data_IF_939205333666
#
_entry.id   IF_939205333666
#
_cell.length_a   1.000
_cell.length_b   1.000
_cell.length_c   1.000
_cell.angle_alpha   90.00
_cell.angle_beta   90.00
_cell.angle_gamma   90.00
#
_symmetry.space_group_name_H-M   'P 1'
#
loop_
_entity.id
_entity.type
_entity.pdbx_description
1 polymer ?
#
# COMPACT_ATOMS: atom_id res chain seq x y z
N UNK A 1 25.02 -16.15 -26.20
CA UNK A 1 24.98 -17.55 -25.41
C UNK A 1 26.29 -17.74 -24.43
N UNK A 2 25.52 -18.58 -23.20
CA UNK A 2 25.68 -18.74 -22.01
C UNK A 2 27.84 -19.01 -21.92
N UNK A 3 28.02 -18.68 -20.90
CA UNK A 3 29.89 -19.72 -21.15
C UNK A 3 30.11 -20.43 -20.82
N UNK A 4 29.31 -21.27 -19.56
CA UNK A 4 29.11 -22.25 -19.84
C UNK A 4 28.93 -23.21 -20.59
N UNK A 5 27.55 -22.95 -21.23
CA UNK A 5 27.69 -23.79 -22.62
C UNK A 5 28.16 -23.89 -23.74
N UNK A 6 29.26 -22.42 -23.71
CA UNK A 6 30.50 -22.54 -25.10
C UNK A 6 30.87 -23.49 -24.17
N UNK A 7 32.28 -23.51 -22.86
CA UNK A 7 33.01 -24.34 -22.32
C UNK A 7 32.50 -25.38 -22.43
N UNK A 8 31.41 -26.10 -22.63
CA UNK A 8 31.07 -27.59 -22.56
C UNK A 8 31.36 -27.94 -24.04
N UNK A 9 30.37 -27.28 -25.06
CA UNK A 9 30.75 -27.48 -26.26
C UNK A 9 31.87 -27.52 -26.78
N UNK A 10 32.52 -26.46 -26.34
CA UNK A 10 34.50 -26.59 -26.69
C UNK A 10 35.38 -28.29 -26.62
N UNK A 11 34.65 -28.53 -25.25
CA UNK A 11 35.11 -29.78 -24.42
C UNK A 11 34.71 -30.76 -25.09
N UNK A 12 33.78 -30.97 -25.27
CA UNK A 12 33.30 -32.53 -26.18
C UNK A 12 32.87 -32.16 -27.70
N UNK A 13 32.78 -30.95 -28.26
CA UNK A 13 32.95 -31.02 -29.72
C UNK A 13 34.13 -31.22 -29.99
N UNK A 14 34.90 -32.43 -31.37
CA UNK A 14 35.97 -32.06 -31.90
C UNK A 14 36.16 -30.87 -32.77
N UNK A 15 37.15 -30.61 -32.62
CA UNK A 15 37.59 -29.40 -33.01
C UNK A 15 37.99 -29.46 -34.35
N UNK A 16 36.71 -28.62 -35.45
CA UNK A 16 36.93 -29.27 -37.23
C UNK A 16 37.35 -28.50 -37.65
N UNK A 17 38.89 -28.04 -38.10
CA UNK A 17 39.22 -26.68 -38.70
C UNK A 17 39.33 -26.83 -39.70
N UNK A 18 37.90 -26.40 -40.42
CA UNK A 18 37.33 -26.23 -41.77
C UNK A 18 36.42 -27.29 -42.61
N UNK A 19 36.53 -28.41 -42.13
CA UNK A 19 35.67 -29.01 -42.59
C UNK A 19 34.37 -29.43 -41.80
N UNK A 20 33.05 -29.76 -43.06
CA UNK A 20 32.30 -29.92 -41.89
C UNK A 20 31.97 -31.09 -40.98
N UNK A 21 31.79 -31.12 -39.77
CA UNK A 21 31.67 -32.10 -38.83
C UNK A 21 30.62 -33.24 -39.40
N UNK A 22 30.81 -34.42 -39.61
CA UNK A 22 29.99 -35.68 -39.68
C UNK A 22 29.12 -36.03 -38.52
N UNK A 23 29.04 -35.03 -37.42
CA UNK A 23 28.47 -34.93 -36.15
C UNK A 23 27.50 -34.16 -36.38
N UNK A 24 26.10 -34.02 -35.86
CA UNK A 24 24.91 -33.20 -35.83
C UNK A 24 24.58 -33.12 -34.55
N UNK A 25 24.66 -31.61 -34.28
CA UNK A 25 23.89 -31.35 -32.95
C UNK A 25 22.39 -31.46 -32.91
N UNK A 26 21.53 -31.82 -32.46
CA UNK A 26 20.23 -31.76 -32.25
C UNK A 26 19.54 -30.62 -31.12
N UNK A 27 19.25 -29.82 -31.19
CA UNK A 27 18.57 -28.99 -30.36
C UNK A 27 17.50 -28.35 -30.24
N UNK A 28 17.02 -27.96 -28.81
CA UNK A 28 15.51 -27.83 -28.69
C UNK A 28 15.24 -26.47 -29.64
N UNK A 29 15.94 -25.97 -29.22
CA UNK A 29 15.33 -24.43 -30.06
C UNK A 29 16.18 -24.08 -31.03
N UNK A 30 15.18 -22.98 -31.75
CA UNK A 30 16.35 -22.73 -33.33
C UNK A 30 16.98 -21.68 -32.95
N UNK A 31 16.66 -20.65 -32.49
CA UNK A 31 17.69 -19.39 -31.41
C UNK A 31 18.75 -20.40 -31.27
N UNK A 32 19.04 -21.27 -30.39
CA UNK A 32 19.96 -21.41 -29.83
C UNK A 32 21.10 -22.54 -30.80
N UNK A 33 20.36 -22.95 -31.88
CA UNK A 33 20.94 -23.71 -33.12
C UNK A 33 22.00 -22.38 -33.74
N UNK A 34 21.22 -21.33 -34.14
CA UNK A 34 21.44 -20.36 -34.54
C UNK A 34 22.44 -19.77 -34.11
N UNK A 35 22.81 -19.59 -32.71
CA UNK A 35 23.63 -19.05 -32.06
C UNK A 35 25.13 -19.89 -31.72
N UNK A 36 24.89 -21.17 -31.83
CA UNK A 36 25.82 -22.17 -31.53
C UNK A 36 26.25 -22.27 -32.88
N UNK A 37 25.85 -22.07 -33.82
CA UNK A 37 25.77 -22.27 -35.36
C UNK A 37 26.80 -21.03 -35.86
N UNK A 38 26.66 -19.95 -35.13
CA UNK A 38 27.71 -18.50 -35.39
C UNK A 38 29.15 -18.66 -34.54
N UNK A 39 29.04 -19.15 -33.40
CA UNK A 39 30.58 -19.53 -32.67
C UNK A 39 30.99 -20.87 -32.96
N UNK A 40 30.41 -21.60 -33.91
CA UNK A 40 30.82 -23.42 -34.19
C UNK A 40 30.91 -23.46 -35.58
N UNK A 41 31.48 -22.58 -36.26
CA UNK A 41 30.92 -22.86 -37.90
C UNK A 41 31.20 -24.07 -38.68
N UNK A 42 31.96 -25.08 -38.02
CA UNK A 42 32.06 -26.19 -38.14
C UNK A 42 31.06 -27.29 -37.98
N UNK A 43 30.30 -27.12 -36.86
CA UNK A 43 28.82 -28.38 -36.32
C UNK A 43 28.09 -27.94 -37.33
N UNK A 44 27.33 -28.64 -37.67
CA UNK A 44 25.59 -28.61 -38.04
C UNK A 44 24.84 -28.61 -37.02
N UNK A 45 23.99 -27.33 -36.75
CA UNK A 45 22.82 -28.06 -35.64
C UNK A 45 21.14 -28.01 -36.76
N UNK A 46 20.56 -29.38 -35.82
CA UNK A 46 19.46 -29.04 -36.51
C UNK A 46 18.51 -28.69 -35.53
N UNK A 47 17.24 -27.95 -35.13
CA UNK A 47 16.22 -27.89 -34.47
C UNK A 47 15.03 -28.80 -34.31
N UNK A 48 14.48 -29.15 -33.06
CA UNK A 48 13.14 -29.88 -32.98
C UNK A 48 12.14 -29.61 -33.59
N UNK A 49 12.33 -28.49 -34.06
CA UNK A 49 11.15 -28.05 -35.22
C UNK A 49 11.17 -28.12 -37.14
N UNK A 50 12.45 -28.58 -36.98
CA UNK A 50 13.34 -28.84 -38.84
C UNK A 50 13.55 -30.45 -39.08
N UNK A 51 13.78 -30.95 -37.16
CA UNK A 51 14.13 -32.03 -37.83
C UNK A 51 13.29 -33.29 -36.67
N UNK A 52 12.42 -34.01 -37.63
CA UNK A 52 11.47 -35.16 -36.89
C UNK A 52 12.26 -35.98 -35.89
N UNK A 53 13.45 -36.43 -36.66
CA UNK A 53 14.38 -37.40 -35.63
C UNK A 53 14.44 -36.79 -34.66
N UNK A 54 15.37 -35.59 -34.33
CA UNK A 54 15.57 -34.63 -33.05
C UNK A 54 14.41 -34.42 -32.27
N UNK A 55 13.30 -34.52 -32.50
CA UNK A 55 12.57 -34.49 -32.18
C UNK A 55 11.85 -35.46 -31.41
N UNK A 56 11.93 -36.28 -31.77
CA UNK A 56 11.75 -37.70 -31.34
C UNK A 56 12.74 -38.66 -30.09
N UNK A 57 13.76 -38.53 -30.51
CA UNK A 57 15.19 -38.26 -29.59
C UNK A 57 15.47 -37.44 -28.21
N UNK A 58 14.81 -36.09 -28.43
CA UNK A 58 14.81 -35.18 -27.52
C UNK A 58 13.69 -35.60 -26.77
N UNK A 59 12.43 -35.81 -27.11
CA UNK A 59 11.39 -36.68 -26.30
C UNK A 59 11.73 -38.14 -25.60
N UNK A 60 12.79 -38.85 -26.18
CA UNK A 60 12.90 -40.04 -25.74
C UNK A 60 14.40 -39.76 -24.47
N UNK A 61 14.69 -39.21 -24.69
CA UNK A 61 15.85 -39.08 -23.95
C UNK A 61 14.62 -37.73 -22.17
N UNK A 62 13.99 -36.94 -22.74
CA UNK A 62 13.07 -36.46 -21.83
C UNK A 62 12.69 -37.70 -20.67
N UNK A 63 11.52 -39.01 -21.61
CA UNK A 63 11.28 -39.89 -21.00
C UNK A 63 12.33 -40.86 -20.30
N UNK A 64 13.22 -40.97 -20.68
CA UNK A 64 14.02 -41.90 -19.97
C UNK A 64 15.23 -41.37 -19.07
N UNK A 65 14.88 -40.04 -18.67
CA UNK A 65 16.16 -39.08 -18.13
C UNK A 65 17.09 -39.92 -16.93
N UNK A 66 16.15 -40.41 -16.24
CA UNK A 66 16.60 -41.09 -14.75
C UNK A 66 17.59 -42.92 -15.48
N UNK A 67 17.51 -42.72 -16.49
CA UNK A 67 18.26 -43.96 -16.79
C UNK A 67 19.41 -43.22 -17.24
N UNK A 68 19.56 -42.58 -18.26
CA UNK A 68 20.11 -41.26 -18.89
C UNK A 68 21.24 -40.67 -19.10
N UNK A 69 20.75 -40.16 -17.48
CA UNK A 69 21.97 -38.89 -16.99
C UNK A 69 22.51 -39.60 -15.71
N UNK A 70 23.66 -39.52 -15.56
CA UNK A 70 24.44 -40.53 -14.84
C UNK A 70 24.27 -39.08 -13.36
N UNK A 71 23.71 -39.11 -12.32
CA UNK A 71 23.82 -38.69 -11.07
C UNK A 71 22.32 -38.06 -10.67
N UNK A 72 21.20 -38.60 -11.34
CA UNK A 72 19.92 -38.41 -11.19
C UNK A 72 19.36 -39.36 -10.31
N UNK A 73 18.87 -39.35 -9.43
CA UNK A 73 18.25 -40.24 -8.50
C UNK A 73 16.41 -40.50 -8.79
N UNK A 74 15.17 -41.63 -8.34
CA UNK A 74 14.08 -41.83 -8.84
C UNK A 74 13.40 -40.30 -7.81
N UNK A 75 12.89 -39.73 -8.36
CA UNK A 75 12.03 -38.38 -7.62
C UNK A 75 12.80 -36.85 -8.29
N UNK A 76 13.69 -36.99 -8.41
CA UNK A 76 14.33 -35.61 -8.25
C UNK A 76 13.74 -35.26 -9.81
N UNK A 77 13.34 -35.44 -10.59
CA UNK A 77 12.67 -34.99 -11.91
C UNK A 77 11.38 -34.02 -11.27
N UNK A 78 10.42 -35.14 -10.58
CA UNK A 78 9.57 -34.48 -10.23
C UNK A 78 9.40 -33.36 -9.32
N UNK A 79 10.67 -33.47 -8.10
CA UNK A 79 10.88 -32.40 -7.49
C UNK A 79 11.52 -31.16 -8.19
N UNK A 80 12.52 -31.22 -9.31
CA UNK A 80 12.80 -30.13 -9.78
C UNK A 80 11.28 -29.34 -11.03
N UNK A 81 10.68 -30.35 -11.23
CA UNK A 81 9.56 -29.57 -12.16
C UNK A 81 8.23 -29.06 -11.25
N UNK A 82 8.02 -29.25 -9.76
CA UNK A 82 7.48 -28.93 -9.04
C UNK A 82 8.21 -27.62 -8.19
N UNK A 83 9.30 -27.54 -8.29
CA UNK A 83 10.25 -26.22 -7.76
C UNK A 83 10.23 -25.36 -8.81
N UNK A 84 10.30 -25.86 -10.38
CA UNK A 84 10.22 -25.28 -11.70
C UNK A 84 8.73 -24.41 -11.74
N UNK A 85 8.32 -25.27 -11.12
CA UNK A 85 6.10 -24.95 -11.48
C UNK A 85 6.19 -23.57 -10.43
N UNK A 86 6.81 -23.63 -9.37
CA UNK A 86 6.44 -23.16 -8.17
C UNK A 86 7.50 -21.80 -8.88
N UNK A 87 8.31 -21.93 -9.07
CA UNK A 87 9.45 -20.80 -9.31
C UNK A 87 9.25 -20.08 -10.17
N UNK A 88 8.41 -20.17 -11.68
CA UNK A 88 7.39 -19.53 -12.92
C UNK A 88 6.64 -18.97 -12.45
N UNK A 89 5.90 -20.09 -11.75
CA UNK A 89 4.27 -19.37 -10.68
C UNK A 89 4.61 -18.04 -9.94
N UNK A 90 5.25 -17.52 -9.28
CA UNK A 90 6.40 -16.84 -8.68
C UNK A 90 6.54 -15.53 -9.29
N UNK A 91 7.39 -16.07 -10.54
CA UNK A 91 7.42 -15.21 -10.89
C UNK A 91 6.54 -14.59 -12.02
N UNK A 92 5.66 -15.44 -12.29
CA UNK A 92 4.46 -14.44 -13.52
C UNK A 92 3.75 -13.62 -12.66
N UNK A 93 3.63 -13.78 -11.59
CA UNK A 93 2.91 -12.96 -10.26
C UNK A 93 3.65 -12.04 -9.83
N UNK A 94 5.29 -11.88 -10.11
CA UNK A 94 5.97 -11.06 -9.56
C UNK A 94 5.70 -11.08 -7.72
N UNK A 95 6.08 -12.24 -7.58
CA UNK A 95 5.82 -12.67 -5.76
C UNK A 95 6.85 -12.38 -5.26
N UNK A 96 6.61 -11.28 -3.96
CA UNK A 96 8.35 -11.13 -3.39
C UNK A 96 8.16 -11.77 -2.00
N UNK A 97 8.67 -12.45 -1.63
CA UNK A 97 8.72 -13.17 0.15
C UNK A 97 9.11 -11.83 1.30
N UNK A 98 9.72 -10.65 0.81
CA UNK A 98 9.71 -9.45 1.47
C UNK A 98 8.76 -8.56 1.90
N UNK A 99 8.12 -8.84 0.43
CA UNK A 99 6.77 -8.06 0.14
C UNK A 99 5.76 -8.76 1.06
N UNK A 100 5.53 -9.14 2.22
CA UNK A 100 4.33 -9.69 2.82
C UNK A 100 3.67 -9.19 3.50
N UNK A 101 2.46 -8.63 3.02
CA UNK A 101 1.08 -7.48 3.11
C UNK A 101 0.27 -8.56 4.54
N UNK A 102 0.18 -9.59 4.82
CA UNK A 102 -0.40 -10.52 5.86
C UNK A 102 -0.58 -9.52 6.76
N UNK A 103 1.00 -9.34 6.83
CA UNK A 103 1.45 -8.98 8.54
C UNK A 103 0.38 -7.47 8.69
N UNK A 104 0.44 -6.61 7.59
CA UNK A 104 -0.22 -5.55 7.79
C UNK A 104 -1.37 -5.27 7.63
N UNK A 105 -2.30 -6.48 6.95
CA UNK A 105 -3.60 -6.68 7.08
C UNK A 105 -3.79 -7.02 8.48
N UNK A 106 -3.05 -8.05 9.14
CA UNK A 106 -3.26 -8.40 10.47
C UNK A 106 -3.18 -7.53 11.70
N UNK A 107 -2.19 -6.63 11.32
CA UNK A 107 -1.57 -5.69 12.24
C UNK A 107 -2.37 -4.27 12.21
N UNK A 108 -2.93 -3.91 11.27
CA UNK A 108 -4.13 -3.52 11.71
C UNK A 108 -5.67 -3.76 11.97
N UNK A 109 -5.77 -4.65 11.73
CA UNK A 109 -7.18 -5.18 12.44
C UNK A 109 -7.00 -5.70 13.92
N UNK A 110 -5.62 -6.12 14.29
CA UNK A 110 -5.44 -5.91 15.76
C UNK A 110 -5.40 -4.55 16.26
N UNK A 111 -4.69 -3.29 15.79
CA UNK A 111 -4.47 -2.11 15.96
C UNK A 111 -6.28 -1.35 16.22
N UNK A 112 -7.05 -1.37 15.70
CA UNK A 112 -8.85 -1.09 15.36
C UNK A 112 -9.19 -1.92 16.29
N UNK A 113 -8.85 -3.34 16.81
CA UNK A 113 -9.60 -4.22 18.13
C UNK A 113 -9.05 -3.46 19.55
N UNK A 114 -7.64 -3.37 19.17
CA UNK A 114 -7.15 -2.77 20.46
C UNK A 114 -7.79 -1.56 21.17
N UNK A 115 -7.68 -0.42 19.96
CA UNK A 115 -8.18 0.89 20.38
C UNK A 115 -9.87 0.83 20.79
N UNK A 116 -10.73 -0.11 20.17
CA UNK A 116 -11.92 -0.69 20.84
C UNK A 116 -11.86 -1.03 22.42
N UNK A 117 -10.84 -1.94 22.60
CA UNK A 117 -10.57 -2.83 23.57
C UNK A 117 -10.33 -1.92 24.86
N UNK A 118 -9.31 -1.11 24.14
CA UNK A 118 -8.78 -0.21 25.40
C UNK A 118 -10.15 1.34 25.74
N UNK A 119 -10.89 1.72 24.42
CA UNK A 119 -12.22 2.32 25.15
C UNK A 119 -12.95 1.90 26.21
N UNK A 120 -13.43 0.79 25.62
CA UNK A 120 -14.30 -0.16 26.41
C UNK A 120 -13.69 -0.13 27.92
N UNK A 121 -12.61 -0.70 27.99
CA UNK A 121 -11.93 -1.11 29.34
C UNK A 121 -11.51 0.14 30.40
N UNK A 122 -11.37 1.61 29.44
CA UNK A 122 -11.05 2.75 30.06
C UNK A 122 -12.22 3.66 30.60
N UNK A 123 -13.65 3.12 29.54
CA UNK A 123 -14.89 3.98 30.57
C UNK A 123 -14.57 2.95 31.40
N UNK A 124 -14.75 1.92 31.91
CA UNK A 124 -15.39 0.62 32.87
C UNK A 124 -13.98 1.51 33.88
N UNK A 125 -12.78 2.13 33.87
CA UNK A 125 -12.46 2.15 35.08
C UNK A 125 -12.38 3.48 35.46
N UNK A 126 -13.12 4.76 34.56
CA UNK A 126 -13.65 5.81 34.78
C UNK A 126 -15.21 5.57 35.45
N UNK A 127 -16.11 4.85 35.24
CA UNK A 127 -16.96 4.51 35.75
C UNK A 127 -16.62 4.39 37.21
N UNK A 128 -16.22 3.10 37.15
CA UNK A 128 -15.82 2.70 38.74
C UNK A 128 -14.93 3.23 39.54
N UNK A 129 -13.71 4.08 39.05
CA UNK A 129 -13.17 5.09 40.05
C UNK A 129 -13.62 6.56 39.66
N UNK A 130 -14.06 6.32 39.61
CA UNK A 130 -15.34 7.99 39.12
C UNK A 130 -16.05 8.38 40.40
N UNK A 131 -16.55 7.14 41.24
CA UNK A 131 -17.09 7.36 42.48
C UNK A 131 -16.25 7.95 43.35
N UNK A 132 -15.19 7.00 43.28
CA UNK A 132 -14.25 7.29 44.37
C UNK A 132 -13.20 8.76 44.24
N UNK A 133 -13.11 9.06 42.84
CA UNK A 133 -12.23 10.33 42.36
C UNK A 133 -13.20 10.50 41.10
N UNK A 134 -14.04 11.81 41.36
CA UNK A 134 -15.04 11.88 40.22
C UNK A 134 -14.11 13.30 39.50
N UNK A 135 -13.06 13.73 39.99
CA UNK A 135 -12.23 15.02 39.59
C UNK A 135 -11.45 14.27 38.53
N UNK A 136 -10.96 13.60 39.11
CA UNK A 136 -9.63 12.95 37.85
C UNK A 136 -10.46 13.17 36.48
N UNK A 137 -11.80 12.69 36.31
CA UNK A 137 -12.10 12.39 34.77
C UNK A 137 -11.97 13.77 34.06
N UNK A 138 -12.08 14.68 34.86
CA UNK A 138 -12.38 15.89 34.02
C UNK A 138 -10.39 17.08 34.07
N UNK A 139 -10.09 16.30 34.53
CA UNK A 139 -8.21 16.73 34.55
C UNK A 139 -7.89 16.01 33.33
N UNK A 140 -7.70 14.26 33.47
CA UNK A 140 -7.35 13.96 32.48
C UNK A 140 -8.25 13.15 31.46
N UNK A 141 -8.11 13.59 30.30
CA UNK A 141 -8.87 13.06 29.26
C UNK A 141 -8.45 12.04 28.36
N UNK A 142 -7.19 11.40 28.26
CA UNK A 142 -6.45 10.58 27.67
C UNK A 142 -7.10 9.58 28.54
N UNK A 143 -7.03 8.42 27.73
CA UNK A 143 -7.64 6.89 28.35
C UNK A 143 -6.42 6.05 29.05
N UNK A 144 -5.42 6.38 28.00
CA UNK A 144 -4.31 5.44 28.94
C UNK A 144 -3.35 5.86 30.02
N UNK A 145 -3.39 7.13 29.98
CA UNK A 145 -3.16 7.85 30.74
C UNK A 145 -3.62 8.23 32.25
N UNK A 146 -4.99 7.81 31.70
CA UNK A 146 -5.94 7.90 33.17
C UNK A 146 -5.70 6.31 33.63
N UNK A 147 -5.83 5.20 33.23
CA UNK A 147 -5.10 4.29 33.48
C UNK A 147 -4.00 4.01 34.30
N UNK A 148 -3.00 4.33 33.86
CA UNK A 148 -2.35 4.91 34.65
C UNK A 148 -1.81 5.31 36.03
N UNK A 149 -2.57 6.91 35.77
CA UNK A 149 -2.92 7.36 36.49
C UNK A 149 -3.59 6.57 38.28
N UNK A 150 -4.24 5.82 37.37
CA UNK A 150 -5.33 5.50 38.55
C UNK A 150 -5.05 3.87 38.95
N UNK A 151 -3.34 3.52 38.54
CA UNK A 151 -2.72 2.52 38.96
C UNK A 151 -1.91 3.26 40.45
N UNK A 152 -1.52 4.65 39.77
CA UNK A 152 -0.12 5.50 39.88
C UNK A 152 -0.82 5.93 41.62
N UNK A 153 -1.90 6.98 41.82
CA UNK A 153 -2.79 7.31 42.84
C UNK A 153 -3.51 6.13 43.46
N UNK A 154 -4.24 5.12 43.14
CA UNK A 154 -4.60 3.89 44.44
C UNK A 154 -5.95 4.51 45.09
N UNK A 155 -5.45 4.83 45.89
CA UNK A 155 -6.42 5.46 47.15
C UNK A 155 -6.34 7.06 47.01
N UNK A 156 -7.43 7.94 47.01
CA UNK A 156 -7.21 9.49 46.69
C UNK A 156 -6.60 9.97 48.35
N UNK A 157 -6.89 9.17 49.62
CA UNK A 157 -6.13 9.47 50.60
C UNK A 157 -4.91 9.56 51.07
N UNK A 158 -4.21 8.57 50.18
CA UNK A 158 -2.63 8.40 50.60
C UNK A 158 -1.48 9.33 49.63
N UNK A 159 -2.46 10.21 48.58
CA UNK A 159 -1.83 11.07 48.02
C UNK A 159 -1.34 12.01 49.05
N UNK A 160 -0.09 12.58 48.99
CA UNK A 160 0.79 13.51 49.44
C UNK A 160 1.71 14.45 48.82
N UNK A 161 2.28 15.37 49.32
CA UNK A 161 2.22 16.63 48.44
C UNK A 161 3.83 15.72 47.93
N UNK A 162 4.27 15.22 48.58
CA UNK A 162 5.58 14.61 48.05
C UNK A 162 5.19 13.47 46.97
N UNK A 163 4.28 12.91 46.39
CA UNK A 163 3.77 12.06 45.63
C UNK A 163 3.50 13.22 44.11
N UNK A 164 3.93 14.35 43.65
CA UNK A 164 3.94 15.04 42.73
C UNK A 164 5.06 14.73 41.71
N UNK A 165 6.01 14.27 42.30
CA UNK A 165 6.97 13.99 40.88
C UNK A 165 6.32 13.01 40.48
N UNK A 166 5.82 11.78 41.29
CA UNK A 166 5.43 10.40 40.95
C UNK A 166 4.36 10.76 39.39
N UNK A 167 3.57 11.67 39.96
CA UNK A 167 2.13 12.14 38.96
C UNK A 167 2.52 12.69 38.01
N UNK A 168 3.67 13.07 37.82
CA UNK A 168 3.89 14.31 36.47
C UNK A 168 4.78 13.03 35.85
N UNK A 169 5.68 12.04 36.34
CA UNK A 169 6.61 11.48 35.38
C UNK A 169 5.42 10.72 34.59
N UNK A 170 4.38 9.82 35.17
CA UNK A 170 3.20 9.72 34.63
C UNK A 170 2.48 10.68 33.49
N UNK A 171 1.94 11.76 34.31
CA UNK A 171 1.58 12.65 32.74
C UNK A 171 2.69 13.03 32.08
N UNK A 172 4.46 12.62 31.57
CA UNK A 172 4.69 13.40 30.43
C UNK A 172 5.75 14.26 30.84
N UNK A 173 5.89 14.55 32.27
CA UNK A 173 6.63 15.71 33.14
C UNK A 173 5.63 16.92 33.24
N UNK A 174 4.17 16.82 33.18
CA UNK A 174 3.24 17.89 33.49
C UNK A 174 2.83 18.04 34.51
N UNK A 175 3.67 18.86 35.44
CA UNK A 175 3.43 19.47 36.96
C UNK A 175 2.16 20.39 37.04
N UNK A 176 1.50 21.14 36.11
CA UNK A 176 0.94 21.95 36.36
C UNK A 176 -0.57 21.05 36.79
N UNK A 177 -0.55 19.86 36.19
CA UNK A 177 -1.43 18.71 35.76
C UNK A 177 -1.67 17.76 37.41
N UNK A 178 -0.41 17.69 37.48
CA UNK A 178 0.12 17.06 38.95
C UNK A 178 -0.41 17.69 40.31
N UNK A 179 0.30 19.11 39.99
CA UNK A 179 -0.68 19.67 41.68
C UNK A 179 -2.39 20.05 41.31
N UNK A 180 -2.47 20.42 40.05
CA UNK A 180 -4.21 20.31 39.71
C UNK A 180 -4.62 18.48 40.54
N UNK A 181 -4.31 17.52 40.23
CA UNK A 181 -4.38 16.27 40.62
C UNK A 181 -4.45 16.47 42.28
N UNK A 182 -3.58 16.91 42.99
CA UNK A 182 -3.45 16.93 44.28
C UNK A 182 -4.33 17.69 45.29
N UNK A 183 -4.73 18.95 44.44
CA UNK A 183 -5.35 19.79 45.25
C UNK A 183 -7.02 19.58 44.94
N UNK A 184 -7.30 18.45 43.57
CA UNK A 184 -8.62 18.06 43.77
C UNK A 184 -8.73 16.68 44.48
N UNK A 185 -7.52 16.17 45.06
CA UNK A 185 -7.72 15.23 45.68
C UNK A 185 -7.94 15.76 47.50
N UNK A 186 -7.49 16.54 47.61
CA UNK A 186 -8.11 17.40 49.34
C UNK A 186 -9.26 17.61 49.03
N UNK A 187 -10.05 18.57 48.02
CA UNK A 187 -11.02 19.01 48.36
C UNK A 187 -12.44 17.71 47.45
N UNK A 188 -12.10 16.76 47.42
CA UNK A 188 -12.68 15.62 46.47
C UNK A 188 -14.21 15.45 47.29
N UNK A 189 -14.81 15.31 46.56
CA UNK A 189 -16.23 14.73 47.40
C UNK A 189 -16.38 13.34 46.39
N UNK A 190 -15.94 12.65 46.28
CA UNK A 190 -16.02 11.33 46.41
C UNK A 190 -16.32 10.11 47.50
N UNK A 191 -16.59 9.05 47.19
CA UNK A 191 -16.74 8.14 48.21
C UNK A 191 -15.80 7.63 48.73
N UNK A 192 -15.55 6.78 49.89
CA UNK A 192 -14.28 6.01 50.20
C UNK A 192 -15.00 4.91 49.33
N UNK A 193 -14.01 3.79 49.01
CA UNK A 193 -13.61 2.60 48.12
C UNK A 193 -13.17 1.61 48.90
N UNK A 194 -13.89 0.21 48.87
CA UNK A 194 -13.57 -0.73 49.46
C UNK A 194 -12.00 -1.44 49.24
N UNK A 195 -11.21 -1.82 49.85
CA UNK A 195 -9.68 -2.43 49.34
C UNK A 195 -9.38 -3.32 47.93
N UNK A 196 -10.98 -3.97 48.77
CA UNK A 196 -10.88 -5.37 47.14
C UNK A 196 -11.77 -4.61 45.65
N UNK A 197 -12.55 -3.64 46.39
CA UNK A 197 -13.09 -3.16 44.47
C UNK A 197 -11.97 -2.10 44.16
N UNK A 198 -10.92 -1.62 45.21
CA UNK A 198 -9.46 -1.15 44.36
C UNK A 198 -8.58 -1.63 43.71
N UNK A 199 -8.72 -3.04 43.97
CA UNK A 199 -7.77 -4.16 43.67
C UNK A 199 -8.33 -4.27 42.74
N UNK A 200 -9.52 -4.57 42.50
CA UNK A 200 -10.41 -5.08 40.95
C UNK A 200 -10.16 -3.92 40.07
N UNK A 201 -10.50 -2.66 40.80
CA UNK A 201 -9.75 -1.48 39.43
C UNK A 201 -8.59 -1.38 38.98
N UNK A 202 -7.47 -1.71 40.04
CA UNK A 202 -6.38 -1.54 39.64
C UNK A 202 -5.87 -2.58 38.99
N UNK A 203 -6.54 -4.04 38.80
CA UNK A 203 -5.96 -4.72 38.11
C UNK A 203 -6.87 -4.30 36.49
N UNK A 204 -7.77 -4.03 36.57
CA UNK A 204 -8.62 -3.51 35.25
C UNK A 204 -7.71 -2.18 34.01
N UNK A 205 -7.39 -1.60 35.51
CA UNK A 205 -6.31 -0.58 35.07
C UNK A 205 -5.27 -1.29 34.26
N UNK A 206 -4.85 -2.03 35.18
CA UNK A 206 -3.18 -2.86 34.55
C UNK A 206 -3.59 -2.90 33.08
N UNK A 207 -4.66 -4.08 33.30
CA UNK A 207 -4.91 -4.31 31.72
C UNK A 207 -5.14 -3.83 30.47
N UNK A 208 -5.32 -2.43 31.03
CA UNK A 208 -6.07 -1.31 29.83
C UNK A 208 -4.58 -0.78 29.68
N UNK A 209 -3.80 0.14 30.91
CA UNK A 209 -2.40 0.44 30.32
C UNK A 209 -1.58 -0.41 29.59
N UNK A 210 -1.53 -1.57 29.93
CA UNK A 210 -0.80 -2.69 29.21
C UNK A 210 -1.68 -2.68 27.54
N UNK A 211 -2.96 -2.90 27.17
CA UNK A 211 -3.10 -2.89 25.77
C UNK A 211 -2.54 -1.22 25.09
N UNK A 212 -2.55 -0.42 26.04
CA UNK A 212 -2.27 0.74 25.12
C UNK A 212 -0.92 0.80 25.18
N UNK A 213 -0.02 0.46 25.83
CA UNK A 213 1.67 0.53 25.55
C UNK A 213 1.74 -0.63 24.58
N UNK A 214 0.84 -1.59 24.39
CA UNK A 214 1.14 -2.72 23.34
C UNK A 214 0.84 -1.64 21.77
N UNK A 215 -0.60 -1.59 21.69
CA UNK A 215 -1.00 -0.83 20.75
C UNK A 215 0.16 -0.02 20.08
N UNK A 216 0.85 0.87 21.21
CA UNK A 216 1.89 1.65 20.39
C UNK A 216 2.83 1.22 20.12
N UNK A 217 3.49 0.12 20.44
CA UNK A 217 4.82 -0.65 19.65
C UNK A 217 4.19 -1.45 18.55
N UNK A 218 2.80 -1.92 18.74
CA UNK A 218 2.45 -2.27 17.53
C UNK A 218 1.88 -1.20 16.44
N UNK A 219 1.61 -0.48 16.49
CA UNK A 219 1.55 0.66 15.22
C UNK A 219 2.98 1.35 14.82
N UNK A 220 3.90 1.20 16.24
CA UNK A 220 5.03 1.83 15.59
C UNK A 220 5.95 0.52 14.46
N UNK A 221 5.86 -0.31 15.41
CA UNK A 221 5.75 -2.12 13.97
C UNK A 221 5.36 -1.81 13.15
N UNK A 222 4.07 -1.48 12.93
CA UNK A 222 2.99 -1.53 11.08
C UNK A 222 4.05 -0.29 10.39
N UNK A 223 4.46 0.72 11.07
CA UNK A 223 5.04 1.96 10.58
C UNK A 223 6.22 1.60 9.49
N UNK A 224 6.98 0.78 10.11
CA UNK A 224 8.57 0.22 9.52
C UNK A 224 8.18 -0.82 8.68
N UNK A 225 6.80 -2.00 9.17
CA UNK A 225 6.40 -2.66 7.94
C UNK A 225 5.95 -1.85 6.63
N UNK A 226 5.16 -1.03 6.86
CA UNK A 226 4.50 0.14 5.47
C UNK A 226 5.67 0.48 5.14
N UNK A 227 6.63 1.25 5.33
CA UNK A 227 7.89 1.66 4.77
C UNK A 227 8.70 0.45 3.97
N UNK A 228 8.32 -0.52 4.21
CA UNK A 228 9.07 -1.89 3.14
C UNK A 228 8.43 -2.30 2.62
N UNK A 229 6.92 -2.20 2.28
CA UNK A 229 5.92 -2.71 1.86
C UNK A 229 5.82 -2.25 0.94
N UNK A 230 5.22 -1.11 1.65
CA UNK A 230 4.73 0.16 0.77
C UNK A 230 5.05 1.59 0.83
N UNK A 231 5.96 2.17 0.70
CA UNK A 231 6.79 3.55 0.91
C UNK A 231 5.82 4.18 0.36
N UNK A 232 5.62 4.27 -1.21
CA UNK A 232 5.29 5.47 -2.08
C UNK A 232 3.65 5.87 -1.26
N UNK A 233 3.09 4.63 -0.89
CA UNK A 233 1.50 4.86 -0.16
C UNK A 233 1.71 5.41 1.20
N UNK A 234 2.20 4.98 1.76
CA UNK A 234 2.78 5.62 3.16
C UNK A 234 3.01 6.78 2.86
N UNK A 235 4.01 7.82 2.21
CA UNK A 235 4.05 8.88 2.10
C UNK A 235 3.37 9.94 1.36
N UNK A 236 2.02 9.17 0.65
CA UNK A 236 1.10 10.05 0.48
C UNK A 236 -0.22 9.89 1.49
N UNK A 237 -0.56 8.92 1.95
CA UNK A 237 -1.65 8.85 2.38
C UNK A 237 -1.55 8.75 4.30
N UNK A 238 -0.12 8.36 4.92
CA UNK A 238 0.10 8.03 5.88
C UNK A 238 -0.05 6.45 6.45
N UNK A 239 0.73 5.97 7.02
CA UNK A 239 0.68 3.88 7.92
C UNK A 239 -0.59 4.12 7.92
N UNK A 240 -1.73 5.10 8.51
CA UNK A 240 -2.84 4.05 9.23
C UNK A 240 -4.02 4.13 7.98
N UNK A 241 -4.14 4.97 6.79
CA UNK A 241 -5.00 5.00 6.03
C UNK A 241 -4.47 3.71 4.90
N UNK A 242 -3.11 4.08 4.46
CA UNK A 242 -3.13 2.97 3.86
C UNK A 242 -2.87 1.68 3.93
N UNK A 243 -2.50 1.27 5.26
CA UNK A 243 -2.90 0.26 5.42
C UNK A 243 -4.48 -0.68 5.44
N UNK A 244 -5.12 0.49 5.84
CA UNK A 244 -6.65 0.14 5.66
C UNK A 244 -7.27 0.10 4.31
N UNK A 245 -6.91 0.77 3.84
CA UNK A 245 -6.47 0.20 2.10
C UNK A 245 -6.23 -0.86 1.71
N UNK A 246 -4.67 -1.59 1.96
CA UNK A 246 -4.73 -2.46 1.76
C UNK A 246 -5.28 -3.51 2.66
N UNK A 247 -5.47 -3.57 3.51
CA UNK A 247 -6.68 -4.50 4.56
C UNK A 247 -8.03 -4.75 3.67
N UNK A 248 -8.88 -3.57 3.54
CA UNK A 248 -10.02 -3.65 2.65
C UNK A 248 -9.77 -4.50 1.30
N UNK A 249 -8.35 -3.97 0.32
CA UNK A 249 -8.52 -4.81 -0.89
C UNK A 249 -8.20 -6.57 -0.30
N UNK A 250 -7.87 -6.72 0.41
CA UNK A 250 -7.04 -8.31 1.05
C UNK A 250 -5.80 -8.31 0.55
N UNK A 251 -5.11 -7.61 -0.26
CA UNK A 251 -3.35 -7.33 -0.68
C UNK A 251 -3.16 -6.69 -1.30
N UNK A 252 -2.27 -6.13 -1.10
CA UNK A 252 -1.15 -4.97 -1.93
C UNK A 252 -1.58 -5.16 -3.39
N UNK A 253 -1.11 -6.66 -4.10
CA UNK A 253 -1.55 -7.20 -5.74
C UNK A 253 -2.70 -6.63 -5.66
N UNK A 254 -3.74 -6.75 -5.33
CA UNK A 254 -5.02 -6.49 -5.84
C UNK A 254 -5.55 -5.04 -5.73
N UNK A 255 -5.08 -4.47 -4.62
CA UNK A 255 -5.11 -3.06 -4.52
C UNK A 255 -4.36 -2.48 -6.33
N UNK A 256 -3.31 -2.68 -6.40
CA UNK A 256 -2.64 -2.56 -7.42
C UNK A 256 -3.12 -2.83 -8.77
N UNK A 257 -4.37 -3.57 -9.06
CA UNK A 257 -5.35 -3.86 -9.83
C UNK A 257 -6.45 -3.13 -9.98
N UNK A 258 -6.85 -2.57 -8.61
CA UNK A 258 -7.72 -1.55 -8.72
C UNK A 258 -7.84 -0.35 -9.67
N UNK A 259 -9.26 -0.11 -10.42
CA UNK A 259 -9.07 1.24 -10.98
C UNK A 259 -9.06 2.18 -9.76
N UNK A 260 -8.77 3.43 -10.85
CA UNK A 260 -8.74 4.44 -9.34
C UNK A 260 -10.13 5.06 -8.95
N UNK A 261 -11.27 4.76 -9.82
CA UNK A 261 -12.48 4.86 -9.63
C UNK A 261 -12.77 3.86 -7.98
N UNK A 262 -12.78 2.64 -8.45
CA UNK A 262 -12.74 1.75 -7.29
C UNK A 262 -12.08 2.09 -5.94
N UNK A 263 -11.05 2.82 -6.03
CA UNK A 263 -10.08 2.94 -5.34
C UNK A 263 -10.78 3.90 -4.01
N UNK A 264 -11.30 5.18 -4.82
CA UNK A 264 -11.69 6.12 -4.50
C UNK A 264 -13.24 5.97 -3.58
N UNK A 265 -13.70 5.17 -4.01
CA UNK A 265 -15.05 4.71 -3.50
C UNK A 265 -14.53 3.30 -2.39
N UNK A 266 -13.90 2.59 -2.27
CA UNK A 266 -13.62 1.91 -1.13
C UNK A 266 -13.32 2.26 0.37
N UNK A 267 -14.34 1.14 1.27
CA UNK A 267 -14.88 1.41 2.22
C UNK A 267 -16.12 1.85 2.45
N UNK A 268 -16.38 2.61 1.15
CA UNK A 268 -18.15 3.00 1.41
C UNK A 268 -19.47 2.56 0.25
N UNK A 269 -18.78 1.01 -0.09
CA UNK A 269 -19.34 -0.09 -0.83
C UNK A 269 -20.90 0.13 -0.61
N UNK A 270 -21.11 -0.29 0.91
CA UNK A 270 -23.19 -0.48 0.82
C UNK A 270 -23.28 0.94 0.85
N UNK A 271 -22.67 2.11 0.91
CA UNK A 271 -23.50 3.50 0.44
C UNK A 271 -23.47 3.54 -0.70
N UNK A 272 -22.58 2.87 -1.90
CA UNK A 272 -22.89 2.94 -3.25
C UNK A 272 -24.05 1.90 -3.44
N UNK A 273 -23.97 0.92 -3.31
CA UNK A 273 -25.16 0.02 -3.28
C UNK A 273 -26.49 0.67 -2.91
N UNK A 274 -26.81 1.15 -1.94
CA UNK A 274 -27.68 1.78 -1.86
C UNK A 274 -28.34 2.98 -2.29
N UNK A 275 -27.30 3.43 -2.81
CA UNK A 275 -27.51 4.70 -3.57
C UNK A 275 -28.05 4.61 -5.03
N UNK A 276 -27.41 3.49 -5.47
CA UNK A 276 -27.96 2.71 -6.71
C UNK A 276 -29.57 2.10 -6.79
N UNK A 277 -29.49 1.67 -5.65
CA UNK A 277 -31.53 0.90 -5.31
C UNK A 277 -31.92 2.12 -5.25
N UNK A 278 -31.75 3.54 -4.66
CA UNK A 278 -32.35 4.55 -4.02
C UNK A 278 -32.93 5.45 -5.63
N UNK A 279 -31.51 5.08 -6.39
CA UNK A 279 -31.39 6.20 -7.39
C UNK A 279 -31.05 7.79 -6.84
N UNK A 280 -30.46 7.47 -5.62
CA UNK A 280 -29.88 8.67 -4.94
C UNK A 280 -28.77 9.00 -5.21
N UNK A 281 -27.78 10.46 -4.45
CA UNK A 281 -26.73 10.69 -4.96
C UNK A 281 -25.54 9.74 -4.31
N UNK A 282 -24.51 9.57 -5.05
CA UNK A 282 -23.37 8.57 -4.99
C UNK A 282 -22.47 8.85 -4.25
N UNK A 283 -21.69 8.22 -3.44
CA UNK A 283 -20.95 8.47 -2.62
C UNK A 283 -19.77 9.47 -3.22
N UNK A 284 -18.73 9.92 -2.67
CA UNK A 284 -18.02 10.96 -3.60
C UNK A 284 -16.40 10.48 -2.95
N UNK A 285 -16.22 9.45 -2.12
CA UNK A 285 -15.16 9.07 -1.39
C UNK A 285 -15.38 7.85 -0.03
N UNK A 286 -14.50 7.27 0.17
CA UNK A 286 -14.82 6.10 1.08
C UNK A 286 -13.56 6.37 1.97
N UNK A 287 -12.71 5.58 2.53
CA UNK A 287 -11.76 5.52 3.14
C UNK A 287 -10.94 6.77 3.02
N UNK A 288 -10.11 6.71 1.65
CA UNK A 288 -9.91 8.25 1.69
C UNK A 288 -9.89 9.37 2.32
N UNK A 289 -11.31 9.57 3.15
CA UNK A 289 -11.48 10.79 2.90
C UNK A 289 -11.10 10.93 4.72
N UNK A 290 -10.55 10.08 5.78
CA UNK A 290 -9.47 10.51 6.25
C UNK A 290 -7.93 10.96 6.08
N UNK A 291 -7.86 11.26 4.78
CA UNK A 291 -6.39 11.96 4.52
C UNK A 291 -6.76 13.03 4.68
N UNK A 292 -5.30 13.93 4.90
CA UNK A 292 -5.25 15.44 5.56
C UNK A 292 -5.41 15.97 4.39
N UNK A 293 -5.29 15.35 3.22
CA UNK A 293 -5.49 16.49 2.05
C UNK A 293 -7.08 16.78 1.81
N UNK A 294 -7.28 15.61 1.96
CA UNK A 294 -9.28 15.93 1.67
C UNK A 294 -10.00 16.75 3.07
N UNK A 295 -9.09 16.88 4.13
CA UNK A 295 -9.51 17.37 5.29
C UNK A 295 -9.26 18.61 5.30
N UNK A 296 -8.27 19.46 4.65
CA UNK A 296 -7.79 20.51 4.33
C UNK A 296 -9.09 21.42 3.06
N UNK A 297 -9.13 20.75 2.19
CA UNK A 297 -9.52 21.01 1.09
C UNK A 297 -11.15 21.89 1.31
N UNK A 298 -11.52 22.40 0.92
CA UNK A 298 -12.95 23.21 0.93
C UNK A 298 -13.89 22.45 0.99
N UNK A 299 -15.23 22.76 1.35
CA UNK A 299 -16.46 21.70 1.09
C UNK A 299 -16.77 21.24 -0.49
N UNK A 300 -16.66 22.46 -1.36
CA UNK A 300 -17.13 22.41 -2.64
C UNK A 300 -15.84 21.35 -3.93
N UNK A 301 -14.70 21.59 -3.33
CA UNK A 301 -13.51 20.77 -3.90
C UNK A 301 -13.37 19.24 -3.16
N UNK A 302 -13.60 18.78 -2.29
CA UNK A 302 -13.55 17.92 -1.95
C UNK A 302 -13.57 16.48 -2.35
N UNK A 303 -14.43 16.82 -3.60
CA UNK A 303 -14.76 15.48 -4.35
C UNK A 303 -14.18 15.42 -5.45
N UNK A 304 -13.74 16.72 -6.06
CA UNK A 304 -12.42 17.01 -7.00
C UNK A 304 -10.96 16.43 -6.46
N UNK A 305 -10.43 16.66 -5.03
CA UNK A 305 -9.12 16.19 -4.40
C UNK A 305 -9.49 15.06 -4.44
N UNK A 306 -10.62 14.38 -4.20
CA UNK A 306 -10.50 12.78 -3.93
C UNK A 306 -10.16 12.27 -4.60
N UNK A 307 -10.87 12.70 -6.22
CA UNK A 307 -10.21 11.94 -7.21
C UNK A 307 -9.38 12.09 -7.84
N UNK A 308 -8.38 13.17 -7.57
CA UNK A 308 -7.00 13.55 -7.94
C UNK A 308 -5.94 12.48 -6.89
N UNK A 309 -6.80 12.47 -5.73
CA UNK A 309 -5.91 11.68 -4.66
C UNK A 309 -5.68 10.05 -5.13
N UNK A 310 -7.02 10.01 -5.20
CA UNK A 310 -7.19 8.30 -5.80
C UNK A 310 -6.62 7.89 -7.12
N UNK A 311 -6.29 8.72 -7.73
CA UNK A 311 -5.18 8.53 -9.06
C UNK A 311 -4.05 8.04 -8.51
N UNK A 312 -3.25 9.21 -7.86
CA UNK A 312 -1.82 9.25 -7.24
C UNK A 312 -1.91 7.59 -6.58
N UNK A 313 -2.87 7.65 -5.71
CA UNK A 313 -2.71 6.12 -4.84
C UNK A 313 -2.66 4.90 -5.48
N UNK A 314 -3.41 4.99 -6.81
CA UNK A 314 -3.73 3.41 -7.70
C UNK A 314 -2.28 3.93 -8.29
N UNK A 315 -1.65 4.77 -8.83
CA UNK A 315 -0.01 4.99 -9.04
C UNK A 315 0.99 4.00 -8.66
N UNK A 316 0.41 4.75 -7.09
CA UNK A 316 2.04 4.43 -5.91
C UNK A 316 1.46 2.82 -5.84
N UNK A 317 0.85 2.29 -5.62
CA UNK A 317 0.08 1.06 -5.07
C UNK A 317 0.91 0.18 -6.12
N UNK A 318 0.42 0.23 -7.55
CA UNK A 318 1.43 -0.12 -8.57
C UNK A 318 2.95 -0.16 -8.68
N UNK A 319 3.43 1.09 -8.07
CA UNK A 319 4.89 1.30 -8.22
C UNK A 319 5.46 0.18 -7.22
N UNK A 320 4.66 0.53 -5.75
CA UNK A 320 4.93 -0.57 -4.75
C UNK A 320 4.89 -2.14 -4.97
N UNK A 321 3.88 -2.34 -5.58
CA UNK A 321 3.95 -3.33 -5.55
C UNK A 321 4.66 -4.32 -6.85
N UNK A 322 5.27 -3.61 -7.78
CA UNK A 322 5.89 -4.24 -8.78
C UNK A 322 7.20 -3.72 -8.67
N UNK A 323 7.45 -2.88 -8.11
CA UNK A 323 9.14 -2.36 -8.07
C UNK A 323 10.04 -3.47 -6.63
N UNK A 324 10.70 -3.65 -7.81
CA UNK A 324 11.90 -4.75 -6.41
C UNK A 324 12.23 -4.28 -5.13
N UNK A 325 12.95 -3.18 -5.35
CA UNK A 325 13.81 -2.35 -4.21
C UNK A 325 12.30 -0.92 -3.89
N UNK A 326 12.25 -1.11 -2.39
CA UNK A 326 11.84 -0.48 -1.77
C UNK A 326 12.42 1.38 -2.13
N UNK A 327 11.17 2.16 -2.89
CA UNK A 327 12.08 3.58 -2.95
C UNK A 327 10.62 4.68 -2.56
N UNK A 328 10.59 5.76 -1.78
CA UNK A 328 9.92 6.73 -1.26
C UNK A 328 9.57 7.80 -2.62
N UNK A 329 10.75 8.11 -3.35
CA UNK A 329 11.11 9.43 -4.04
C UNK A 329 9.82 9.15 -5.03
N UNK A 330 8.94 8.58 -5.26
CA UNK A 330 7.67 8.62 -5.94
C UNK A 330 6.51 9.14 -4.88
N UNK A 331 6.81 8.52 -4.02
CA UNK A 331 5.66 9.17 -3.28
C UNK A 331 5.52 10.41 -3.29
N UNK A 332 7.00 10.73 -2.84
CA UNK A 332 7.43 12.60 -2.49
C UNK A 332 7.06 13.40 -3.45
N UNK A 333 7.47 13.04 -5.00
CA UNK A 333 6.87 13.95 -5.92
C UNK A 333 5.60 14.04 -5.78
N UNK A 334 4.88 12.45 -5.62
CA UNK A 334 3.07 12.28 -6.07
C UNK A 334 2.33 13.58 -4.81
N UNK A 335 3.36 13.77 -3.52
CA UNK A 335 2.77 14.43 -2.47
C UNK A 335 3.04 16.18 -2.99
N UNK A 336 3.89 15.96 -3.12
CA UNK A 336 3.95 17.64 -3.74
C UNK A 336 3.21 17.99 -4.66
N UNK A 337 2.77 17.20 -5.95
CA UNK A 337 2.14 17.01 -6.83
C UNK A 337 0.04 17.73 -6.09
N UNK A 338 -0.01 17.04 -4.92
CA UNK A 338 -1.12 16.83 -4.54
C UNK A 338 -1.18 18.20 -3.77
N UNK A 339 0.17 19.01 -2.81
CA UNK A 339 -0.11 20.32 -2.79
C UNK A 339 -0.18 21.31 -3.39
N UNK A 340 0.45 21.12 -4.41
CA UNK A 340 0.60 22.44 -5.34
C UNK A 340 -0.94 22.24 -5.76
N UNK A 341 -2.02 21.10 -6.08
CA UNK A 341 -3.21 20.79 -6.37
C UNK A 341 -4.31 21.44 -5.72
N UNK A 342 -3.79 21.21 -4.49
CA UNK A 342 -4.78 22.23 -3.15
C UNK A 342 -3.99 23.38 -3.47
N UNK A 343 -2.85 24.28 -3.65
CA UNK A 343 -2.87 25.78 -3.66
C UNK A 343 -3.35 26.18 -5.16
N UNK A 344 -3.72 25.25 -6.03
CA UNK A 344 -4.43 25.40 -7.18
C UNK A 344 -5.50 25.89 -7.10
N UNK A 345 -6.47 25.42 -6.21
CA UNK A 345 -7.82 25.25 -5.98
C UNK A 345 -7.91 26.59 -4.74
N UNK A 346 -7.17 26.86 -4.05
CA UNK A 346 -7.24 28.15 -3.22
C UNK A 346 -6.68 29.34 -3.61
N UNK A 347 -5.59 29.16 -4.51
CA UNK A 347 -4.66 30.65 -5.37
C UNK A 347 -4.69 30.42 -6.71
N UNK A 348 -5.12 29.54 -7.36
CA UNK A 348 -5.48 29.50 -8.81
C UNK A 348 -3.70 29.36 -9.43
N UNK A 349 -2.65 29.14 -8.96
CA UNK A 349 -1.43 28.80 -9.30
C UNK A 349 -1.43 27.58 -9.92
N UNK A 350 -0.81 27.72 -11.15
CA UNK A 350 -0.56 26.59 -12.41
C UNK A 350 0.14 24.93 -11.50
N UNK A 351 -0.09 24.30 -11.42
CA UNK A 351 0.59 22.98 -11.02
C UNK A 351 1.03 22.05 -12.03
N UNK A 352 2.42 21.59 -11.69
CA UNK A 352 3.70 20.69 -12.40
C UNK A 352 2.36 20.03 -13.32
N UNK A 353 3.24 19.78 -14.53
CA UNK A 353 2.60 18.63 -15.36
C UNK A 353 3.02 17.06 -14.82
N UNK A 354 2.47 16.44 -15.13
CA UNK A 354 2.48 14.62 -14.69
C UNK A 354 3.92 14.06 -15.44
N UNK A 355 4.04 14.54 -16.67
CA UNK A 355 5.34 14.22 -17.02
C UNK A 355 6.45 14.48 -16.22
N UNK A 356 6.79 15.65 -16.09
CA UNK A 356 7.68 16.37 -15.55
C UNK A 356 7.48 16.05 -13.86
N UNK A 357 7.17 15.84 -13.53
CA UNK A 357 6.95 15.29 -11.99
C UNK A 357 7.33 13.89 -12.04
N UNK A 358 6.88 13.12 -13.16
CA UNK A 358 7.50 11.73 -13.22
C UNK A 358 8.84 11.67 -13.53
N UNK A 359 9.79 12.38 -14.76
CA UNK A 359 10.93 12.55 -15.20
C UNK A 359 11.39 12.83 -13.33
N UNK A 360 11.08 13.84 -12.75
CA UNK A 360 11.97 14.14 -11.41
C UNK A 360 11.92 12.67 -10.62
N UNK A 361 10.61 12.41 -10.27
CA UNK A 361 11.13 11.15 -9.90
C UNK A 361 11.74 9.69 -9.79
N UNK A 362 11.80 9.79 -11.59
CA UNK A 362 13.03 8.78 -11.90
C UNK A 362 14.61 9.00 -11.96
N UNK A 363 14.47 10.38 -12.17
CA UNK A 363 16.02 11.21 -11.68
C UNK A 363 16.89 11.15 -10.51
N UNK A 364 15.75 11.51 -9.64
CA UNK A 364 15.65 10.98 -7.79
C UNK A 364 16.27 9.65 -7.75
N UNK A 365 15.82 8.52 -8.38
CA UNK A 365 15.30 7.60 -7.72
C UNK A 365 17.33 7.64 -8.89
N UNK A 366 17.30 7.48 -9.94
CA UNK A 366 18.60 7.27 -10.92
C UNK A 366 19.92 7.69 -9.78
N UNK A 367 20.11 8.88 -8.99
CA UNK A 367 20.82 9.77 -8.49
C UNK A 367 21.05 8.95 -7.06
N UNK A 368 20.06 8.52 -6.74
CA UNK A 368 20.08 7.09 -5.31
C UNK A 368 21.29 6.38 -5.25
N UNK A 369 21.69 6.27 -6.51
CA UNK A 369 22.41 4.78 -7.13
C UNK A 369 21.94 3.68 -6.83
N UNK A 370 20.54 3.52 -7.38
CA UNK A 370 20.05 2.97 -6.93
C UNK A 370 19.74 1.81 -8.24
N UNK A 371 20.62 1.21 -9.01
CA UNK A 371 20.73 0.41 -10.08
C UNK A 371 19.34 -0.11 -10.08
N UNK A 372 18.49 0.26 -10.51
CA UNK A 372 17.18 -0.14 -11.28
C UNK A 372 17.44 -0.82 -12.68
N UNK A 373 17.80 -1.97 -12.61
CA UNK A 373 17.69 -2.45 -14.40
C UNK A 373 15.89 -1.97 -14.33
N UNK A 374 15.53 -0.51 -14.95
CA UNK A 374 14.36 -0.51 -15.46
C UNK A 374 14.14 -0.95 -16.96
N UNK A 375 13.61 -2.76 -17.13
CA UNK A 375 13.54 -3.16 -17.99
C UNK A 375 12.87 -2.18 -19.16
N UNK A 376 13.59 -1.94 -20.49
CA UNK A 376 13.31 -1.00 -21.31
C UNK A 376 12.21 -0.90 -22.16
N UNK A 377 11.12 -2.12 -21.56
CA UNK A 377 10.06 -2.28 -22.37
C UNK A 377 9.07 -1.52 -21.99
N UNK A 378 9.50 -0.62 -20.74
CA UNK A 378 8.20 0.30 -20.95
C UNK A 378 8.39 1.30 -21.23
N UNK A 379 9.56 1.92 -21.59
CA UNK A 379 9.68 3.27 -22.25
C UNK A 379 10.40 3.11 -23.57
N UNK A 380 9.47 2.44 -24.64
CA UNK A 380 8.86 2.76 -26.06
C UNK A 380 8.25 3.90 -26.22
N UNK A 381 8.41 4.95 -26.21
CA UNK A 381 8.48 5.12 -26.75
C UNK A 381 9.05 6.22 -27.46
N UNK A 382 9.30 6.27 -28.98
CA UNK A 382 9.95 7.01 -29.57
C UNK A 382 9.74 8.16 -29.40
N UNK A 383 11.78 9.69 -30.03
CA UNK A 383 11.70 10.57 -29.76
C UNK A 383 10.35 11.33 -30.69
N UNK A 384 9.38 11.90 -29.81
CA UNK A 384 8.96 13.07 -30.87
C UNK A 384 9.35 14.03 -31.25
N UNK A 385 10.49 14.04 -32.22
CA UNK A 385 10.52 14.84 -32.95
C UNK A 385 9.81 15.07 -34.47
N UNK A 386 9.06 16.07 -34.79
CA UNK A 386 8.52 16.48 -35.80
C UNK A 386 7.00 15.57 -36.26
N UNK A 387 6.12 16.35 -35.19
CA UNK A 387 4.51 16.39 -35.53
C UNK A 387 4.15 17.68 -34.88
N UNK A 388 4.33 18.47 -34.04
CA UNK A 388 3.82 19.22 -33.06
C UNK A 388 2.75 19.94 -33.97
N UNK A 389 2.83 20.32 -35.23
CA UNK A 389 1.64 21.58 -35.53
C UNK A 389 0.58 21.39 -36.25
N UNK A 390 0.01 20.11 -36.22
CA UNK A 390 -1.54 19.31 -36.54
C UNK A 390 -2.13 19.03 -35.15
N UNK A 391 -1.59 18.77 -34.50
CA UNK A 391 -1.93 17.52 -33.35
C UNK A 391 -2.53 19.06 -32.42
N UNK A 392 -1.88 20.06 -31.87
CA UNK A 392 -3.11 21.23 -31.29
C UNK A 392 -3.93 21.62 -31.83
N UNK A 393 -5.04 21.74 -32.71
CA UNK A 393 -5.59 22.34 -33.74
C UNK A 393 -6.76 21.38 -33.36
N UNK A 394 -6.62 19.93 -32.99
CA UNK A 394 -7.75 18.62 -32.80
C UNK A 394 -7.99 18.49 -31.25
N UNK A 395 -6.83 19.03 -30.55
CA UNK A 395 -7.06 18.92 -29.05
C UNK A 395 -7.61 20.16 -28.38
N UNK A 396 -7.87 21.33 -28.67
CA UNK A 396 -8.47 22.35 -28.28
C UNK A 396 -9.80 22.62 -29.09
N UNK A 397 -10.87 21.57 -29.77
CA UNK A 397 -11.73 21.80 -30.03
C UNK A 397 -12.33 20.20 -29.08
N UNK A 398 -11.88 19.17 -28.69
CA UNK A 398 -12.41 18.31 -27.76
C UNK A 398 -12.50 18.53 -26.65
N UNK A 399 -11.86 19.88 -25.70
CA UNK A 399 -11.48 20.05 -24.52
C UNK A 399 -12.76 21.32 -24.47
N UNK A 400 -13.07 22.00 -25.71
CA UNK A 400 -14.20 22.96 -25.24
C UNK A 400 -15.89 22.10 -24.93
N UNK A 401 -15.61 20.82 -25.94
CA UNK A 401 -17.25 20.75 -26.02
C UNK A 401 -17.23 19.72 -24.62
N UNK A 402 -16.50 19.03 -24.24
CA UNK A 402 -16.73 18.18 -22.55
C UNK A 402 -16.98 19.63 -21.34
N UNK A 403 -16.63 20.80 -21.89
CA UNK A 403 -17.22 21.62 -20.99
C UNK A 403 -18.25 22.31 -20.90
N UNK A 404 -19.13 22.46 -22.13
CA UNK A 404 -20.27 22.80 -22.30
C UNK A 404 -21.27 21.96 -22.22
N UNK A 405 -21.25 20.31 -22.24
CA UNK A 405 -21.91 19.31 -22.42
C UNK A 405 -22.28 19.56 -20.46
N UNK A 406 -21.16 19.75 -19.62
CA UNK A 406 -21.30 19.39 -18.16
C UNK A 406 -21.89 20.75 -17.74
N UNK A 407 -22.19 22.11 -18.74
CA UNK A 407 -23.19 23.09 -17.87
C UNK A 407 -23.87 22.95 -18.50
N UNK A 408 -24.54 22.39 -19.38
CA UNK A 408 -25.83 22.68 -20.11
C UNK A 408 -26.79 20.97 -19.69
N UNK A 409 -26.07 20.16 -18.62
CA UNK A 409 -26.69 19.09 -17.59
C UNK A 409 -27.87 19.84 -16.53
N UNK A 410 -26.24 20.88 -16.01
CA UNK A 410 -27.54 21.77 -14.92
C UNK A 410 -28.28 22.91 -14.63
N UNK A 411 -28.33 23.30 -16.40
CA UNK A 411 -29.77 23.92 -17.05
C UNK A 411 -30.79 23.25 -17.41
N UNK A 412 -30.92 21.63 -17.67
CA UNK A 412 -31.77 21.21 -17.93
C UNK A 412 -32.80 20.57 -16.88
N UNK A 413 -31.83 20.61 -15.36
CA UNK A 413 -32.55 20.37 -14.63
C UNK A 413 -33.45 21.63 -13.88
N UNK A 414 -32.78 22.80 -14.08
CA UNK A 414 -33.62 24.15 -13.29
C UNK A 414 -34.86 23.99 -14.08
N UNK A 415 -34.95 24.05 -15.27
CA UNK A 415 -35.92 23.86 -16.14
C UNK A 415 -37.04 22.88 -16.35
N UNK A 416 -36.74 22.20 -15.79
CA UNK A 416 -37.81 20.86 -15.17
C UNK A 416 -38.27 21.10 -14.33
N UNK A 417 -37.53 21.57 -13.25
CA UNK A 417 -38.01 22.13 -11.72
C UNK A 417 -38.85 23.17 -11.67
N UNK A 418 -38.28 24.03 -12.49
CA UNK A 418 -39.38 25.43 -13.06
C UNK A 418 -41.23 24.86 -13.13
N UNK A 419 -40.98 24.05 -14.79
CA UNK A 419 -42.19 23.60 -15.46
C UNK A 419 -43.25 22.38 -14.10
N UNK A 420 -42.59 21.84 -13.30
CA UNK A 420 -43.14 21.19 -12.36
C UNK A 420 -43.98 21.64 -11.56
N UNK A 421 -43.44 23.05 -10.89
CA UNK A 421 -44.10 23.86 -9.92
C UNK A 421 -45.10 24.66 -10.44
N UNK A 422 -45.53 25.08 -11.92
CA UNK A 422 -46.64 25.53 -12.49
C UNK A 422 -47.20 24.78 -12.99
N UNK A 423 -47.33 23.60 -13.13
CA UNK A 423 -48.52 22.51 -13.16
C UNK A 423 -49.30 22.07 -11.90
N UNK A 424 -48.55 22.27 -10.83
CA UNK A 424 -49.60 22.39 -9.18
C UNK A 424 -49.71 23.48 -8.95
N UNK A 425 -50.29 23.98 -8.94
CA UNK A 425 -50.63 25.81 -9.07
C UNK A 425 -51.81 26.05 -9.90
N UNK A 426 -52.50 25.07 -11.01
CA UNK A 426 -53.81 24.90 -11.45
C UNK A 426 -53.89 23.99 -11.17
#
# INVERSE_FOLDING_TARGET
MPEHLKNTLELNLPQTSGKKSKIVLGVVDKRIAGEISATFPGVQCEAADTSEVVAVLLRGIRLHANKLLKGLQEGDINRAQLGLGHAYSRAKVKFSVHKNDNHIIQGIATLDALDKGINQGAMRVREWYGWHFPELIRIVSDNGLYAKLVLAVGDKKSLTDESVDDIANVLNQDQDKAEAIIQAAKISMGQDISEMDLQMVKDLASNVSKMADYRRILAESLDKKMGDVAPNLQVILGTPVAARLISHAGSLTNLAKYPASTLQILGAEKALFRALKTKGATPKYGLLYQSSFIGRAGPKVKGRISRYLANKCSIASRIDNFSEKPTKRFGEVMRDQLEQRLEWYAKGTKPMKNIEAMDKAIKAVMDDGDDMEIDEEMIDHPPAKEKKEKKDKKRKSVGAEDVEMADAADEGEKKKKKKRKSVAAE
#
